data_IF_770334139625
#
_entry.id   IF_770334139625
#
_cell.length_a   1.000
_cell.length_b   1.000
_cell.length_c   1.000
_cell.angle_alpha   90.00
_cell.angle_beta   90.00
_cell.angle_gamma   90.00
#
_symmetry.space_group_name_H-M   'P 1'
#
loop_
_entity.id
_entity.type
_entity.pdbx_description
1 polymer ?
#
# COMPACT_ATOMS: atom_id res chain seq x y z
N UNK A 1 -3.55 -6.03 10.87
CA UNK A 1 -4.05 -6.92 9.88
C UNK A 1 -4.80 -5.88 9.26
N UNK A 2 -5.86 -5.13 10.07
CA UNK A 2 -6.81 -4.22 9.95
C UNK A 2 -6.43 -3.59 8.51
N UNK A 3 -5.71 -2.41 9.37
CA UNK A 3 -4.69 -1.72 8.28
C UNK A 3 -4.20 -1.95 6.97
N UNK A 4 -3.82 -3.13 7.15
CA UNK A 4 -3.36 -3.50 5.58
C UNK A 4 -4.68 -3.83 4.43
N UNK A 5 -5.45 -4.75 5.89
CA UNK A 5 -6.34 -5.56 4.19
C UNK A 5 -7.41 -4.90 3.97
N UNK A 6 -8.45 -3.59 5.25
CA UNK A 6 -9.35 -3.01 5.09
C UNK A 6 -9.29 -2.13 3.75
N UNK A 7 -8.29 -1.05 3.32
CA UNK A 7 -8.35 -0.29 2.24
C UNK A 7 -8.42 -1.59 1.23
N UNK A 8 -7.51 -2.22 1.41
CA UNK A 8 -7.01 -3.74 0.10
C UNK A 8 -8.43 -4.37 -0.50
N UNK A 9 -9.25 -4.58 0.50
CA UNK A 9 -10.23 -5.14 0.07
C UNK A 9 -11.71 -4.19 -0.25
N UNK A 10 -11.35 -3.68 0.06
CA UNK A 10 -12.45 -2.05 -0.04
C UNK A 10 -12.10 -1.48 -1.92
N UNK A 11 -10.76 -1.31 -1.52
CA UNK A 11 -10.41 -1.18 -3.12
C UNK A 11 -10.98 -1.81 -4.10
N UNK A 12 -11.34 -3.41 -4.19
CA UNK A 12 -11.93 -3.79 -4.86
C UNK A 12 -13.83 -3.83 -5.11
N UNK A 13 -14.26 -2.92 -3.98
CA UNK A 13 -15.88 -2.68 -4.11
C UNK A 13 -15.55 -1.29 -5.11
N UNK A 14 -14.64 -0.20 -4.71
CA UNK A 14 -15.11 0.66 -5.51
C UNK A 14 -14.26 0.48 -6.98
N UNK A 15 -13.69 -0.29 -7.70
CA UNK A 15 -12.93 -0.92 -8.76
C UNK A 15 -14.71 -0.96 -9.85
N UNK A 16 -15.69 -1.81 -9.70
CA UNK A 16 -16.79 -2.24 -10.18
C UNK A 16 -18.25 -0.84 -10.52
N UNK A 17 -18.10 0.05 -9.54
CA UNK A 17 -18.61 1.58 -9.29
C UNK A 17 -18.85 1.92 -10.64
N UNK A 18 -19.73 2.03 -11.42
CA UNK A 18 -20.24 2.93 -12.61
C UNK A 18 -20.26 4.20 -12.53
N UNK A 19 -20.08 5.34 -13.37
CA UNK A 19 -20.48 6.74 -13.88
C UNK A 19 -21.27 7.27 -12.87
N UNK A 20 -22.44 6.34 -13.19
CA UNK A 20 -23.81 6.51 -11.83
C UNK A 20 -24.07 6.61 -10.82
N UNK A 21 -22.95 6.42 -9.70
CA UNK A 21 -22.51 5.88 -8.55
C UNK A 21 -21.49 7.16 -8.39
N UNK A 22 -21.21 8.22 -8.93
CA UNK A 22 -20.26 9.11 -8.80
C UNK A 22 -20.19 9.73 -6.78
N UNK A 23 -21.15 9.84 -6.47
CA UNK A 23 -21.64 10.88 -5.41
C UNK A 23 -21.26 9.51 -4.15
N UNK A 24 -21.81 7.97 -4.11
CA UNK A 24 -21.32 7.02 -3.34
C UNK A 24 -19.68 6.66 -3.39
N UNK A 25 -18.98 6.19 -4.64
CA UNK A 25 -17.78 6.68 -4.83
C UNK A 25 -16.64 7.44 -4.32
N UNK A 26 -17.29 8.79 -4.72
CA UNK A 26 -16.44 10.03 -3.62
C UNK A 26 -17.09 9.94 -1.89
N UNK A 27 -17.88 9.34 -1.81
CA UNK A 27 -17.76 8.85 -0.06
C UNK A 27 -16.83 7.98 0.25
N UNK A 28 -17.07 7.41 -0.47
CA UNK A 28 -15.78 5.94 -0.08
C UNK A 28 -14.37 6.21 -0.11
N UNK A 29 -14.02 6.88 -1.07
CA UNK A 29 -12.67 7.73 -1.23
C UNK A 29 -12.48 8.22 -0.41
N UNK A 30 -13.07 9.53 0.57
CA UNK A 30 -13.36 9.74 1.53
C UNK A 30 -13.26 8.65 3.28
N UNK A 31 -14.38 8.01 2.96
CA UNK A 31 -14.30 8.01 4.22
C UNK A 31 -13.06 6.72 4.15
N UNK A 32 -12.95 5.67 3.60
CA UNK A 32 -12.17 4.71 3.87
C UNK A 32 -10.45 5.39 4.28
N UNK A 33 -10.03 6.40 3.95
CA UNK A 33 -8.51 6.76 4.21
C UNK A 33 -9.13 7.42 5.74
N UNK A 34 -10.23 8.35 6.02
CA UNK A 34 -10.42 8.89 7.24
C UNK A 34 -10.25 7.49 8.30
N UNK A 35 -11.09 6.51 8.08
CA UNK A 35 -11.31 5.13 8.85
C UNK A 35 -9.93 4.55 9.04
N UNK A 36 -8.72 4.63 8.09
CA UNK A 36 -7.47 4.29 8.21
C UNK A 36 -6.86 5.41 9.31
N UNK A 37 -6.94 6.45 9.07
CA UNK A 37 -6.14 7.88 10.04
C UNK A 37 -6.71 7.36 11.31
N UNK A 38 -8.33 7.26 11.34
CA UNK A 38 -8.53 6.65 12.75
C UNK A 38 -7.91 5.41 13.64
N UNK A 39 -8.10 4.53 12.72
CA UNK A 39 -7.12 2.87 12.95
C UNK A 39 -5.84 3.05 13.36
N UNK A 40 -4.63 4.27 12.79
CA UNK A 40 -3.46 4.30 12.58
C UNK A 40 -3.14 4.93 13.55
N UNK A 41 -4.65 6.14 14.41
CA UNK A 41 -4.16 6.59 16.25
C UNK A 41 -4.18 5.60 17.05
N UNK A 42 -5.55 4.84 16.84
CA UNK A 42 -5.68 3.98 18.04
C UNK A 42 -4.40 2.67 18.08
N UNK A 43 -3.79 2.51 16.87
CA UNK A 43 -2.66 1.56 16.98
C UNK A 43 -2.11 2.18 17.83
N UNK A 44 -1.20 3.63 17.75
CA UNK A 44 -0.35 4.36 18.53
C UNK A 44 -0.40 4.07 20.41
N UNK A 45 -2.32 4.28 20.81
CA UNK A 45 -2.63 3.56 21.97
C UNK A 45 -2.12 2.37 21.81
N UNK A 46 -1.85 1.05 21.48
CA UNK A 46 -1.52 -0.23 21.44
C UNK A 46 -0.36 -0.82 21.07
N UNK A 47 0.58 -0.13 21.45
CA UNK A 47 2.00 -0.41 20.92
C UNK A 47 2.44 -2.22 21.08
N UNK A 48 3.07 -2.46 20.53
CA UNK A 48 3.31 -4.25 20.78
C UNK A 48 2.47 -5.18 20.14
N UNK A 49 1.33 -4.49 19.20
CA UNK A 49 0.47 -5.34 18.47
C UNK A 49 0.80 -5.83 17.50
N UNK A 50 1.28 -7.76 17.92
CA UNK A 50 1.94 -8.31 16.79
C UNK A 50 0.58 -9.42 16.02
N UNK A 51 0.91 -9.40 14.89
CA UNK A 51 0.51 -10.81 13.76
C UNK A 51 0.99 -11.55 13.03
N UNK A 52 1.62 -12.97 13.49
CA UNK A 52 2.15 -13.88 12.40
C UNK A 52 0.94 -14.84 11.96
N UNK A 53 1.56 -15.02 10.16
CA UNK A 53 0.71 -15.59 9.49
C UNK A 53 1.86 -16.98 8.61
N UNK A 54 1.72 -17.68 9.80
CA UNK A 54 2.85 -18.80 9.51
C UNK A 54 2.33 -19.25 8.16
N UNK A 55 3.65 -19.60 6.93
CA UNK A 55 3.48 -20.63 5.81
C UNK A 55 3.27 -19.83 4.49
N UNK A 56 3.28 -18.55 4.71
CA UNK A 56 2.99 -17.81 3.36
C UNK A 56 4.04 -17.51 2.37
N UNK A 57 4.26 -17.75 1.92
CA UNK A 57 5.61 -18.26 0.60
C UNK A 57 6.80 -19.02 1.44
N UNK A 58 6.36 -19.82 2.44
CA UNK A 58 8.00 -20.46 2.66
C UNK A 58 8.28 -19.87 4.28
N UNK A 59 7.76 -18.63 4.44
CA UNK A 59 8.30 -17.59 5.57
C UNK A 59 7.93 -17.14 6.75
N UNK A 60 6.82 -17.05 5.95
CA UNK A 60 5.45 -16.37 6.97
C UNK A 60 5.76 -14.77 6.41
N UNK A 61 4.22 -14.65 7.07
CA UNK A 61 4.26 -12.78 7.19
C UNK A 61 4.45 -12.48 8.54
N UNK A 62 4.82 -11.68 9.34
CA UNK A 62 4.80 -11.02 10.47
C UNK A 62 4.58 -9.26 10.35
N UNK A 63 3.84 -8.96 10.95
CA UNK A 63 3.70 -7.69 11.12
C UNK A 63 3.77 -7.28 12.61
N UNK A 64 4.43 -5.96 12.51
CA UNK A 64 4.31 -5.54 14.35
C UNK A 64 4.16 -3.98 14.57
N UNK A 65 3.14 -3.89 15.50
CA UNK A 65 2.99 -2.19 15.68
C UNK A 65 4.55 -1.60 16.77
N UNK A 66 5.44 -1.37 16.02
CA UNK A 66 6.65 -0.47 16.42
C UNK A 66 6.57 0.62 16.39
N UNK A 67 6.78 1.44 17.40
CA UNK A 67 7.42 2.48 17.36
C UNK A 67 7.29 4.21 16.28
N UNK A 68 8.43 3.45 15.64
CA UNK A 68 9.03 4.76 13.99
C UNK A 68 7.68 4.01 13.00
N UNK A 69 7.50 2.37 13.19
CA UNK A 69 6.40 1.98 12.13
C UNK A 69 5.23 2.41 12.56
N UNK A 70 4.43 2.38 13.31
CA UNK A 70 3.27 3.13 14.08
C UNK A 70 2.98 4.70 13.17
N UNK A 71 4.14 5.17 13.55
CA UNK A 71 4.65 6.96 13.35
C UNK A 71 4.04 7.09 11.80
N UNK A 72 5.26 6.38 10.74
CA UNK A 72 4.95 6.67 9.39
C UNK A 72 3.71 6.15 8.91
N UNK A 73 3.20 4.71 9.72
CA UNK A 73 1.46 4.45 9.23
C UNK A 73 0.75 5.98 9.80
N UNK A 74 0.72 6.29 10.64
CA UNK A 74 0.17 7.54 10.84
C UNK A 74 0.10 8.73 9.72
N UNK A 75 1.31 8.95 9.46
CA UNK A 75 1.65 9.71 8.50
C UNK A 75 1.21 10.38 7.38
N UNK A 76 1.20 8.45 7.12
CA UNK A 76 0.61 8.72 5.87
C UNK A 76 -1.02 7.89 5.63
N UNK A 77 -1.16 7.62 6.68
CA UNK A 77 -3.35 7.45 6.56
C UNK A 77 -3.66 9.11 6.43
N UNK A 78 -2.35 10.14 7.67
CA UNK A 78 -2.92 11.49 7.21
C UNK A 78 -3.03 12.17 5.99
N UNK A 79 -2.02 11.33 4.98
CA UNK A 79 -1.55 12.36 3.63
C UNK A 79 -2.85 11.55 2.99
N UNK A 80 -3.08 10.22 2.96
CA UNK A 80 -4.00 9.75 2.50
C UNK A 80 -5.20 10.28 2.72
N UNK A 81 -5.88 10.53 3.89
CA UNK A 81 -6.88 11.08 4.78
C UNK A 81 -7.12 12.74 3.52
N UNK A 82 -5.93 13.19 3.56
CA UNK A 82 -6.09 14.65 3.30
C UNK A 82 -6.59 14.95 1.42
N UNK A 83 -5.27 13.91 1.08
CA UNK A 83 -5.88 13.69 -0.30
C UNK A 83 -7.41 12.99 -0.73
N UNK A 84 -7.60 12.29 -0.48
CA UNK A 84 -8.88 11.64 -0.54
C UNK A 84 -10.13 12.79 -0.54
N UNK A 85 -9.82 14.03 0.72
CA UNK A 85 -10.61 14.86 0.01
C UNK A 85 -11.07 15.80 -0.52
N UNK A 86 -9.80 16.05 -1.36
CA UNK A 86 -9.79 16.47 -3.01
C UNK A 86 -9.82 16.04 -3.98
N UNK A 87 -9.22 14.18 -3.59
CA UNK A 87 -9.58 13.63 -5.06
C UNK A 87 -10.49 13.90 -5.89
N UNK A 88 -12.10 14.08 -5.29
CA UNK A 88 -13.65 14.20 -5.86
C UNK A 88 -12.99 15.05 -7.06
N UNK A 89 -13.14 16.19 -6.02
CA UNK A 89 -12.59 17.44 -7.03
C UNK A 89 -11.71 17.90 -8.13
N UNK A 90 -10.53 17.10 -7.85
CA UNK A 90 -9.30 17.08 -8.90
C UNK A 90 -9.91 16.07 -10.10
N UNK A 91 -10.51 15.07 -9.82
CA UNK A 91 -10.75 13.75 -11.23
C UNK A 91 -12.38 14.15 -11.60
N UNK A 92 -13.18 15.45 -11.42
CA UNK A 92 -14.39 15.84 -11.58
C UNK A 92 -14.95 15.39 -12.85
N UNK A 93 -13.93 16.18 -14.13
CA UNK A 93 -13.75 15.85 -15.38
C UNK A 93 -13.19 14.76 -16.21
N UNK A 94 -12.24 14.05 -15.08
CA UNK A 94 -11.48 13.17 -15.75
C UNK A 94 -12.28 11.58 -16.20
N UNK A 95 -11.59 10.87 -17.25
CA UNK A 95 -12.00 9.70 -17.20
C UNK A 95 -11.01 8.24 -16.14
N UNK A 96 -11.69 7.59 -16.75
CA UNK A 96 -10.76 6.27 -16.02
C UNK A 96 -10.62 6.64 -14.33
N UNK A 97 -11.04 7.55 -13.40
CA UNK A 97 -11.07 7.14 -12.21
C UNK A 97 -11.65 6.27 -11.20
N UNK A 98 -11.94 5.43 -11.40
CA UNK A 98 -11.76 3.95 -10.80
C UNK A 98 -11.18 3.40 -10.91
N UNK A 99 -10.14 3.30 -11.95
CA UNK A 99 -9.07 2.59 -11.87
C UNK A 99 -8.04 3.30 -10.87
N UNK A 100 -7.63 4.46 -10.90
CA UNK A 100 -7.04 5.16 -10.17
C UNK A 100 -7.29 4.86 -8.62
N UNK A 101 -8.59 4.97 -8.18
CA UNK A 101 -8.93 5.05 -6.64
C UNK A 101 -8.75 3.49 -6.38
N UNK A 102 -8.59 2.38 -7.17
CA UNK A 102 -8.64 1.12 -6.82
C UNK A 102 -7.26 1.15 -6.45
N UNK A 103 -6.45 1.13 -7.43
CA UNK A 103 -4.77 1.11 -7.32
C UNK A 103 -4.39 2.16 -6.12
N UNK A 104 -5.21 3.34 -5.84
CA UNK A 104 -4.61 4.35 -4.81
C UNK A 104 -5.06 3.51 -3.03
N UNK A 105 -6.13 2.89 -2.92
CA UNK A 105 -6.27 2.58 -2.03
C UNK A 105 -5.30 0.96 -2.24
N UNK A 106 -5.37 0.47 -2.88
CA UNK A 106 -4.44 -0.88 -2.80
C UNK A 106 -3.16 -0.59 -2.12
N UNK A 107 -2.30 0.65 -3.11
CA UNK A 107 -0.96 1.42 -2.66
C UNK A 107 -1.22 1.50 -0.91
N UNK A 108 -2.01 1.77 -0.69
CA UNK A 108 -2.41 2.82 0.74
C UNK A 108 -2.25 1.17 1.72
N UNK A 109 -2.79 0.09 1.62
CA UNK A 109 -2.54 -1.18 2.76
C UNK A 109 -1.04 -1.78 1.92
N UNK A 110 -0.77 -2.01 0.80
CA UNK A 110 0.44 -2.02 1.18
C UNK A 110 1.35 -1.09 1.69
N UNK A 111 1.52 -0.10 1.68
CA UNK A 111 2.22 0.92 2.45
C UNK A 111 2.03 0.55 4.04
N UNK A 112 0.74 0.40 4.25
CA UNK A 112 0.43 -0.11 5.61
C UNK A 112 1.53 -1.64 6.14
N UNK A 113 1.53 -2.05 4.94
CA UNK A 113 2.36 -3.78 5.45
C UNK A 113 4.03 -3.10 5.36
N UNK A 114 4.61 -2.62 4.67
CA UNK A 114 5.94 -1.99 4.41
C UNK A 114 6.26 -1.67 6.16
N UNK A 115 5.55 -0.60 6.53
CA UNK A 115 5.75 0.47 7.86
C UNK A 115 5.52 -0.46 9.16
N UNK A 116 4.45 -1.47 8.72
CA UNK A 116 4.70 -2.89 9.86
C UNK A 116 5.23 -3.90 9.87
N UNK A 117 6.01 -3.83 8.69
CA UNK A 117 6.55 -4.76 8.58
C UNK A 117 7.88 -5.67 9.49
N UNK A 118 7.65 -6.76 10.55
CA UNK A 118 8.77 -7.71 11.65
C UNK A 118 9.58 -8.31 11.41
N UNK A 119 9.83 -8.15 9.80
CA UNK A 119 10.74 -8.89 9.60
C UNK A 119 11.22 -8.26 7.53
N UNK A 120 12.42 -8.68 7.26
CA UNK A 120 12.58 -8.24 5.68
C UNK A 120 11.92 -9.14 4.90
N UNK A 121 11.49 -10.09 4.73
CA UNK A 121 10.70 -10.73 3.72
C UNK A 121 9.38 -10.15 3.66
N UNK A 122 8.74 -10.31 5.27
CA UNK A 122 7.24 -9.00 4.91
C UNK A 122 7.58 -7.86 4.39
N UNK A 123 8.61 -7.00 4.67
CA UNK A 123 9.03 -6.02 3.76
C UNK A 123 8.71 -6.19 2.85
N UNK A 124 9.79 -6.69 2.05
CA UNK A 124 9.67 -6.94 0.61
C UNK A 124 8.45 -7.41 -0.50
N UNK A 125 7.69 -8.32 0.36
CA UNK A 125 6.54 -8.83 -0.56
C UNK A 125 5.51 -7.30 0.14
N UNK A 126 5.27 -6.58 0.69
CA UNK A 126 4.55 -5.72 0.82
C UNK A 126 4.95 -4.46 0.05
N UNK A 127 6.42 -4.21 0.20
CA UNK A 127 7.22 -3.08 -0.90
C UNK A 127 6.93 -3.24 -1.91
N UNK A 128 7.02 -4.28 -2.92
CA UNK A 128 6.94 -5.12 -4.20
C UNK A 128 5.45 -4.68 -4.64
N UNK A 129 4.47 -5.01 -3.96
CA UNK A 129 3.29 -5.12 -3.57
C UNK A 129 2.78 -3.54 -4.33
N UNK A 130 3.67 -2.46 -3.26
CA UNK A 130 3.31 -1.06 -3.54
C UNK A 130 3.69 -0.78 -4.44
N UNK A 131 4.79 -1.39 -5.22
CA UNK A 131 5.83 -0.79 -6.31
C UNK A 131 4.71 -0.99 -7.43
N UNK A 132 4.40 -2.27 -7.66
CA UNK A 132 3.51 -2.54 -8.69
C UNK A 132 2.04 -1.65 -8.71
N UNK A 133 1.50 -1.49 -7.58
CA UNK A 133 0.15 -0.68 -7.41
C UNK A 133 0.55 0.54 -8.14
N UNK A 134 1.48 1.41 -7.36
CA UNK A 134 1.56 2.81 -7.83
C UNK A 134 2.19 2.94 -9.48
N UNK A 135 2.46 1.96 -9.96
CA UNK A 135 2.69 2.20 -11.39
C UNK A 135 1.62 3.03 -12.12
N UNK A 136 0.68 2.34 -11.76
CA UNK A 136 -0.78 2.40 -12.37
C UNK A 136 -0.58 4.13 -12.34
N UNK A 137 -0.35 4.81 -11.14
CA UNK A 137 -0.19 6.36 -11.24
C UNK A 137 0.49 7.26 -12.07
N UNK A 138 1.66 6.54 -12.37
CA UNK A 138 2.70 7.08 -13.32
C UNK A 138 1.88 7.08 -15.01
N UNK A 139 1.25 5.98 -14.92
CA UNK A 139 0.93 5.85 -16.32
C UNK A 139 -0.74 6.00 -16.38
N UNK A 140 -1.39 6.86 -15.25
CA UNK A 140 -2.89 7.18 -15.24
C UNK A 140 -3.54 8.06 -16.82
N UNK A 141 -2.33 9.07 -17.10
CA UNK A 141 -2.87 9.75 -18.18
C UNK A 141 -2.75 9.15 -19.76
N UNK A 142 -2.16 7.79 -19.76
CA UNK A 142 -1.70 7.56 -21.06
C UNK A 142 -1.38 7.97 -22.11
N UNK A 143 -0.67 9.07 -21.95
CA UNK A 143 0.25 9.77 -22.96
C UNK A 143 1.33 8.97 -23.41
N UNK A 144 2.10 9.13 -24.57
CA UNK A 144 3.47 8.01 -24.55
C UNK A 144 4.24 9.06 -23.88
N UNK A 145 4.52 10.33 -23.08
CA UNK A 145 5.21 9.87 -22.03
C UNK A 145 5.41 9.74 -20.93
N UNK A 146 3.81 9.41 -20.60
CA UNK A 146 3.83 8.73 -19.38
C UNK A 146 3.98 7.13 -19.35
N UNK A 147 3.65 6.22 -20.14
CA UNK A 147 3.66 5.49 -21.08
C UNK A 147 5.53 5.10 -20.83
N UNK A 148 6.17 6.08 -21.76
CA UNK A 148 7.90 5.53 -20.88
C UNK A 148 8.32 5.66 -19.92
N UNK A 149 7.75 6.92 -19.50
CA UNK A 149 7.90 6.85 -17.47
C UNK A 149 7.52 5.63 -16.98
N UNK A 150 6.17 5.19 -17.55
CA UNK A 150 6.14 3.89 -16.76
C UNK A 150 6.94 2.46 -17.28
N UNK A 151 7.75 2.40 -18.21
CA UNK A 151 8.24 1.16 -18.55
C UNK A 151 9.32 1.68 -17.64
N UNK A 152 10.38 2.59 -17.88
CA UNK A 152 11.37 3.07 -16.76
C UNK A 152 11.45 2.81 -14.95
N UNK A 153 9.84 3.20 -14.68
CA UNK A 153 9.39 2.96 -13.86
C UNK A 153 9.40 1.42 -13.17
N UNK A 154 8.68 0.40 -14.17
CA UNK A 154 8.56 -0.80 -13.98
C UNK A 154 10.26 -1.32 -13.79
N UNK A 155 10.85 -0.79 -14.95
CA UNK A 155 12.20 -1.66 -15.47
C UNK A 155 13.24 -1.34 -13.83
N UNK A 156 13.01 -0.17 -13.09
CA UNK A 156 14.40 -0.12 -11.97
C UNK A 156 13.32 -0.46 -10.94
N UNK A 157 11.96 -0.92 -10.71
CA UNK A 157 11.34 -1.42 -9.65
C UNK A 157 11.66 -3.28 -10.03
N UNK A 158 11.45 -3.55 -11.02
CA UNK A 158 11.83 -4.76 -11.19
C UNK A 158 13.51 -5.30 -10.90
N UNK A 159 14.21 -4.51 -11.47
CA UNK A 159 15.43 -4.19 -11.19
C UNK A 159 15.87 -4.55 -9.84
N UNK A 160 15.47 -3.74 -9.20
CA UNK A 160 15.52 -2.92 -7.53
C UNK A 160 15.02 -4.50 -6.92
N UNK A 161 13.63 -4.90 -7.20
CA UNK A 161 13.43 -6.01 -6.04
C UNK A 161 14.19 -7.63 -6.11
N UNK A 162 14.41 -7.36 -7.50
CA UNK A 162 15.23 -9.06 -7.44
C UNK A 162 16.44 -8.77 -7.13
N UNK A 163 17.39 -7.19 -6.62
CA UNK A 163 18.94 -7.02 -5.90
C UNK A 163 17.81 -7.15 -4.78
N UNK A 164 16.91 -6.83 -4.56
CA UNK A 164 16.54 -6.82 -2.95
C UNK A 164 16.35 -8.02 -2.13
N UNK A 165 15.11 -8.91 -3.19
CA UNK A 165 15.27 -10.36 -2.90
C UNK A 165 16.62 -11.44 -2.92
N UNK A 166 17.53 -11.12 -3.88
CA UNK A 166 19.23 -11.54 -3.79
C UNK A 166 19.56 -11.56 -2.38
N UNK A 167 19.65 -10.47 -2.33
CA UNK A 167 20.14 -9.87 -0.94
C UNK A 167 19.44 -10.33 0.53
N UNK A 168 18.11 -10.21 0.33
CA UNK A 168 17.20 -11.10 1.37
C UNK A 168 17.40 -12.75 1.39
N UNK A 169 18.20 -13.34 0.01
CA UNK A 169 18.49 -14.93 0.61
C UNK A 169 19.40 -15.24 1.20
N UNK A 170 21.01 -14.06 0.74
CA UNK A 170 21.87 -14.36 1.03
C UNK A 170 21.73 -14.15 2.76
N UNK A 171 20.96 -12.80 3.45
CA UNK A 171 20.95 -13.01 4.22
C UNK A 171 20.69 -13.80 5.26
N UNK A 172 19.40 -14.89 4.30
CA UNK A 172 19.07 -15.82 4.93
C UNK A 172 19.94 -16.48 5.45
N UNK A 173 20.71 -17.20 4.29
CA UNK A 173 21.88 -18.05 4.02
C UNK A 173 22.75 -17.77 5.33
N UNK A 174 23.43 -16.64 5.72
CA UNK A 174 24.69 -15.98 6.50
C UNK A 174 23.96 -16.28 8.10
N UNK A 175 22.53 -15.48 8.21
CA UNK A 175 22.36 -15.58 9.55
C UNK A 175 21.56 -16.17 10.27
N UNK A 176 20.84 -16.95 8.81
CA UNK A 176 19.36 -17.73 9.64
C UNK A 176 18.25 -17.07 10.12
N UNK A 177 18.04 -15.72 9.89
CA UNK A 177 16.70 -15.04 10.38
C UNK A 177 17.14 -13.85 9.45
N UNK A 178 15.83 -13.23 9.62
CA UNK A 178 15.24 -12.14 8.30
C UNK A 178 14.69 -11.71 9.26
N UNK A 179 14.42 -11.42 10.85
CA UNK A 179 14.02 -10.35 11.55
C UNK A 179 14.45 -9.53 12.16
N UNK A 180 13.70 -8.09 12.60
CA UNK A 180 14.54 -7.03 12.33
C UNK A 180 14.70 -6.98 14.12
N UNK A 181 16.16 -7.17 14.77
CA UNK A 181 16.83 -7.68 15.98
C UNK A 181 15.92 -5.99 17.11
#
# INVERSE_FOLDING_TARGET
>A
LFLVLFPMLLSAWVFPLRRRDRRYRNWLIQIIPAVELAAALLLLLWPGAALELPGVFGFGLRLQAGSLGSLLALVSAFLWAATGLNCPSYFAAAEGCNRFYFFWLLTLGALMGVFLAADLFTLFVFFEMMSFTSYVWVVQNETEEARQAGQTYLAVAVIGGMALLAGLLLLQQLLGTLEFS
#
